data_IF_657826925234
#
_entry.id   IF_657826925234
#
_cell.length_a   1.000
_cell.length_b   1.000
_cell.length_c   1.000
_cell.angle_alpha   90.00
_cell.angle_beta   90.00
_cell.angle_gamma   90.00
#
_symmetry.space_group_name_H-M   'P 1'
#
loop_
_entity.id
_entity.type
_entity.pdbx_description
1 polymer ?
#
# COMPACT_ATOMS: atom_id res chain seq x y z
N UNK A 1 18.08 43.77 17.72
CA UNK A 1 18.57 42.51 18.10
C UNK A 1 18.93 41.40 18.81
N UNK A 2 18.15 41.83 19.86
CA UNK A 2 17.89 40.88 21.16
C UNK A 2 16.91 40.27 20.93
N UNK A 3 15.83 40.81 20.30
CA UNK A 3 14.00 40.11 20.72
C UNK A 3 14.15 38.96 20.03
N UNK A 4 14.78 38.77 18.95
CA UNK A 4 14.30 37.13 18.52
C UNK A 4 15.03 35.43 18.71
N UNK A 5 15.87 35.93 19.91
CA UNK A 5 16.57 34.51 20.58
C UNK A 5 15.73 34.33 21.87
N UNK A 6 14.63 35.48 22.47
CA UNK A 6 13.77 34.78 22.95
C UNK A 6 12.45 34.16 22.73
N UNK A 7 12.05 34.45 21.01
CA UNK A 7 10.77 33.49 20.86
C UNK A 7 11.42 32.25 20.63
N UNK A 8 13.02 32.08 20.12
CA UNK A 8 13.09 30.65 19.93
C UNK A 8 13.08 29.70 21.01
N UNK A 9 13.74 30.32 22.16
CA UNK A 9 13.75 29.43 23.26
C UNK A 9 11.94 28.89 24.00
N UNK A 10 11.26 29.38 23.63
CA UNK A 10 9.54 29.11 23.90
C UNK A 10 8.86 28.45 23.16
N UNK A 11 9.42 28.32 22.07
CA UNK A 11 8.77 27.45 21.30
C UNK A 11 9.70 26.30 21.44
N UNK A 12 10.84 25.84 21.95
CA UNK A 12 11.59 24.96 22.11
C UNK A 12 11.26 24.43 23.54
N UNK A 13 10.42 25.53 24.06
CA UNK A 13 10.56 24.69 25.58
C UNK A 13 8.66 23.79 25.49
N UNK A 14 7.97 24.59 24.86
CA UNK A 14 6.37 24.06 24.33
C UNK A 14 6.78 22.86 23.51
N UNK A 15 7.79 22.85 22.82
CA UNK A 15 7.90 21.19 22.14
C UNK A 15 8.01 20.56 22.73
N UNK A 16 9.36 20.49 23.93
CA UNK A 16 9.33 19.58 24.44
C UNK A 16 8.51 19.07 25.58
N UNK A 17 7.61 20.44 25.55
CA UNK A 17 6.33 19.80 26.85
C UNK A 17 5.49 18.91 26.33
N UNK A 18 5.01 18.87 24.75
CA UNK A 18 3.91 18.51 24.01
C UNK A 18 4.17 17.15 23.46
N UNK A 19 6.08 16.48 23.75
CA UNK A 19 6.49 15.39 22.75
C UNK A 19 7.28 14.42 23.87
N UNK A 20 7.07 14.95 24.86
CA UNK A 20 7.45 13.93 26.33
C UNK A 20 6.52 12.78 26.24
N UNK A 21 7.25 11.33 25.60
CA UNK A 21 6.00 9.92 25.41
C UNK A 21 6.10 9.58 26.57
N UNK A 22 4.26 9.90 26.75
CA UNK A 22 4.23 9.02 28.15
C UNK A 22 4.47 7.61 28.40
N UNK A 23 5.12 7.65 29.78
CA UNK A 23 5.99 6.61 30.08
C UNK A 23 4.97 5.36 30.71
N UNK A 24 5.22 4.37 30.28
CA UNK A 24 4.63 3.01 30.33
C UNK A 24 3.86 3.01 31.79
N UNK A 25 2.76 3.30 32.44
CA UNK A 25 2.47 2.27 33.26
C UNK A 25 2.50 1.13 33.46
N UNK A 26 3.27 0.46 34.32
CA UNK A 26 3.48 -1.18 35.23
C UNK A 26 1.77 -1.16 35.39
N UNK A 27 1.27 -2.02 34.54
CA UNK A 27 -0.15 -2.76 34.95
C UNK A 27 1.00 -4.26 35.76
N UNK A 28 0.42 -4.42 36.79
CA UNK A 28 0.36 -5.65 37.85
C UNK A 28 -1.00 -6.33 37.05
N UNK A 29 -0.75 -7.32 36.19
CA UNK A 29 -2.14 -8.50 36.11
C UNK A 29 -2.06 -9.90 37.39
N UNK A 30 -2.13 -9.25 38.36
CA UNK A 30 -2.24 -10.38 39.34
C UNK A 30 -3.54 -11.94 38.58
N UNK A 31 -2.94 -12.99 38.29
CA UNK A 31 -3.23 -13.94 37.36
C UNK A 31 -3.74 -14.73 38.77
N UNK A 32 -4.65 -15.20 39.36
CA UNK A 32 -5.10 -16.30 40.21
C UNK A 32 -5.17 -17.40 39.07
N UNK A 33 -4.27 -18.64 38.99
CA UNK A 33 -4.64 -19.69 38.51
C UNK A 33 -5.09 -20.63 39.45
N UNK A 34 -6.28 -21.08 39.82
CA UNK A 34 -6.38 -22.59 40.34
C UNK A 34 -5.79 -23.43 39.37
N UNK A 35 -4.80 -24.07 39.99
CA UNK A 35 -4.96 -25.20 38.66
C UNK A 35 -5.33 -26.70 39.59
N UNK A 36 -6.24 -26.96 39.49
CA UNK A 36 -6.78 -28.44 39.95
C UNK A 36 -6.00 -29.42 39.30
N UNK A 37 -4.99 -30.16 39.76
CA UNK A 37 -4.20 -31.30 39.34
C UNK A 37 -4.90 -32.49 38.64
N UNK A 38 -5.71 -32.57 37.47
CA UNK A 38 -5.98 -34.25 37.16
C UNK A 38 -4.89 -34.92 36.87
N UNK A 39 -4.36 -35.84 37.47
CA UNK A 39 -3.05 -36.84 37.18
C UNK A 39 -3.87 -37.32 36.03
N UNK A 40 -3.82 -37.10 34.34
CA UNK A 40 -3.89 -38.46 33.35
C UNK A 40 -2.44 -38.63 32.72
N UNK A 41 -2.14 -39.94 33.14
CA UNK A 41 -0.71 -40.40 32.44
C UNK A 41 -0.78 -40.29 30.83
N UNK A 42 0.15 -39.26 30.47
CA UNK A 42 0.34 -39.05 29.36
C UNK A 42 1.52 -40.50 28.90
N UNK A 43 1.21 -41.50 28.22
CA UNK A 43 2.20 -42.01 27.25
C UNK A 43 3.14 -41.47 26.25
N UNK A 44 4.28 -41.20 26.36
CA UNK A 44 4.99 -40.62 25.71
C UNK A 44 5.55 -40.90 25.35
N UNK A 45 4.96 -41.29 24.08
CA UNK A 45 5.93 -42.25 22.49
C UNK A 45 6.38 -40.87 22.07
N UNK A 46 7.73 -40.94 22.02
CA UNK A 46 8.47 -39.37 21.25
C UNK A 46 9.04 -39.87 19.96
N UNK A 47 7.80 -39.29 19.14
CA UNK A 47 8.06 -39.27 17.71
C UNK A 47 8.58 -38.43 17.37
N UNK A 48 10.15 -38.74 17.37
CA UNK A 48 11.05 -37.56 16.66
C UNK A 48 10.40 -37.38 15.10
N UNK A 49 9.85 -36.63 15.02
CA UNK A 49 9.28 -36.22 13.30
C UNK A 49 10.11 -34.86 13.19
N UNK A 50 10.87 -34.56 12.22
CA UNK A 50 11.45 -33.69 12.04
C UNK A 50 10.54 -32.51 11.44
N UNK A 51 10.66 -31.15 12.60
CA UNK A 51 9.95 -30.36 12.72
C UNK A 51 10.05 -29.17 10.93
N UNK A 52 9.33 -29.53 10.26
CA UNK A 52 9.51 -28.69 9.00
C UNK A 52 8.85 -27.26 9.48
N UNK A 53 9.82 -26.70 9.61
CA UNK A 53 9.29 -24.88 9.93
C UNK A 53 8.03 -24.15 8.46
N UNK A 54 7.54 -23.80 8.59
CA UNK A 54 5.97 -23.18 7.90
C UNK A 54 6.56 -22.61 6.39
N UNK A 55 7.86 -22.21 6.89
CA UNK A 55 8.52 -21.53 5.33
C UNK A 55 8.86 -22.36 4.77
N UNK A 56 9.04 -24.12 5.22
CA UNK A 56 9.50 -25.23 3.87
C UNK A 56 7.93 -25.24 2.66
N UNK A 57 7.09 -25.07 3.44
CA UNK A 57 5.54 -25.64 2.78
C UNK A 57 5.37 -24.73 1.22
N UNK A 58 5.84 -23.72 1.41
CA UNK A 58 5.20 -22.17 0.43
C UNK A 58 6.74 -21.54 0.27
N UNK A 59 7.10 -21.25 -1.25
CA UNK A 59 7.94 -20.59 -1.98
C UNK A 59 7.52 -19.04 -1.82
N UNK A 60 7.75 -18.42 -0.77
CA UNK A 60 7.74 -16.69 -0.30
C UNK A 60 8.71 -16.39 -1.32
N UNK A 61 9.92 -16.93 -1.75
CA UNK A 61 10.91 -16.17 -2.25
C UNK A 61 10.24 -16.02 -3.82
N UNK A 62 9.44 -17.03 -4.29
CA UNK A 62 9.42 -17.05 -5.88
C UNK A 62 7.24 -16.64 -5.74
N UNK A 63 6.96 -16.24 -4.56
CA UNK A 63 5.89 -15.96 -4.82
C UNK A 63 5.21 -14.27 -5.27
N UNK A 64 4.69 -14.46 -6.27
CA UNK A 64 4.20 -13.18 -6.83
C UNK A 64 3.01 -12.44 -5.62
N UNK A 65 3.60 -11.30 -5.28
CA UNK A 65 3.17 -10.31 -3.83
C UNK A 65 1.62 -9.64 -4.73
N UNK A 66 0.30 -9.97 -3.46
CA UNK A 66 -0.73 -9.45 -4.61
C UNK A 66 -1.38 -8.09 -3.37
N UNK A 67 -2.01 -6.95 -3.71
CA UNK A 67 -2.29 -6.33 -2.92
C UNK A 67 -3.90 -6.73 -2.27
N UNK A 68 -3.91 -6.65 -0.83
CA UNK A 68 -5.32 -7.24 -0.52
C UNK A 68 -5.37 -6.86 0.69
N UNK A 69 -6.80 -6.49 1.54
CA UNK A 69 -7.62 -6.03 2.36
C UNK A 69 -8.44 -6.58 2.91
N UNK A 70 -8.75 -6.30 3.90
CA UNK A 70 -10.08 -7.00 4.94
C UNK A 70 -9.69 -7.25 6.00
N UNK A 71 -11.62 -7.47 7.16
CA UNK A 71 -10.60 -7.97 8.43
C UNK A 71 -11.73 -9.50 7.95
N UNK A 72 -11.30 -10.46 8.96
CA UNK A 72 -11.71 -11.87 8.84
C UNK A 72 -11.51 -12.51 9.84
N UNK A 73 -12.79 -13.68 10.58
CA UNK A 73 -12.54 -14.52 11.45
C UNK A 73 -12.19 -15.87 10.51
N UNK A 74 -11.24 -16.75 10.97
CA UNK A 74 -10.62 -17.90 10.65
C UNK A 74 -10.50 -18.89 11.66
N UNK A 75 -10.91 -19.91 11.04
CA UNK A 75 -11.07 -21.43 11.97
C UNK A 75 -9.61 -21.87 10.90
N UNK A 76 -8.51 -22.00 11.78
CA UNK A 76 -6.54 -22.49 11.36
C UNK A 76 -6.47 -23.41 11.56
N UNK A 77 -6.02 -24.93 11.11
CA UNK A 77 -5.41 -25.62 11.53
C UNK A 77 -3.88 -25.18 11.13
N UNK A 78 -3.12 -25.64 12.17
CA UNK A 78 -1.59 -25.12 12.58
C UNK A 78 -0.97 -26.24 11.90
N UNK A 79 0.07 -26.48 11.53
CA UNK A 79 1.10 -27.55 11.33
C UNK A 79 1.31 -28.78 12.18
N UNK A 80 0.52 -28.80 13.79
CA UNK A 80 0.60 -29.99 14.68
C UNK A 80 -0.57 -30.01 15.05
N UNK A 81 -1.62 -30.14 13.57
CA UNK A 81 -3.14 -30.14 13.61
C UNK A 81 -4.02 -29.40 14.70
N UNK A 82 -3.78 -28.57 15.31
CA UNK A 82 -4.06 -27.52 16.48
C UNK A 82 -5.19 -26.30 15.60
N UNK A 83 -6.23 -27.36 15.81
CA UNK A 83 -7.35 -25.76 15.60
C UNK A 83 -7.78 -24.55 15.98
N UNK A 84 -7.93 -23.68 15.42
CA UNK A 84 -7.62 -22.47 16.53
C UNK A 84 -8.34 -21.50 15.51
N UNK A 85 -9.76 -20.76 16.32
CA UNK A 85 -9.97 -19.34 15.86
C UNK A 85 -9.53 -18.16 16.08
N UNK A 86 -9.05 -17.53 15.05
CA UNK A 86 -8.72 -15.74 14.93
C UNK A 86 -9.17 -14.82 14.36
N UNK A 87 -8.81 -13.72 14.87
CA UNK A 87 -9.58 -12.52 13.84
C UNK A 87 -8.05 -12.18 13.48
N UNK A 88 -7.86 -11.52 12.47
CA UNK A 88 -6.83 -11.39 11.58
C UNK A 88 -7.36 -9.51 10.74
N UNK A 89 -6.52 -9.09 10.12
CA UNK A 89 -6.33 -8.16 9.43
C UNK A 89 -5.50 -8.10 7.99
N UNK A 90 -6.30 -8.60 6.99
CA UNK A 90 -4.93 -9.38 5.92
C UNK A 90 -4.67 -7.49 4.98
N UNK A 91 -3.37 -7.44 5.34
CA UNK A 91 -2.60 -6.53 4.39
C UNK A 91 -2.03 -7.23 2.67
N UNK A 92 -1.70 -8.72 3.01
CA UNK A 92 -1.35 -9.09 1.41
C UNK A 92 -1.30 -10.18 1.40
N UNK A 93 -1.38 -10.69 0.00
CA UNK A 93 -1.41 -12.17 -0.06
C UNK A 93 -0.44 -12.36 -0.91
N UNK A 94 0.61 -13.39 -0.75
CA UNK A 94 1.04 -13.93 -1.90
C UNK A 94 0.82 -15.51 -2.30
N UNK A 95 1.28 -15.77 -3.93
CA UNK A 95 0.76 -16.41 -4.69
C UNK A 95 1.93 -17.20 -5.35
N UNK A 96 1.87 -18.73 -5.19
CA UNK A 96 2.38 -19.24 -5.88
C UNK A 96 2.07 -20.62 -6.22
N UNK A 97 1.93 -21.08 -7.69
CA UNK A 97 2.09 -22.44 -8.05
C UNK A 97 0.01 -22.59 -7.98
N UNK A 98 -0.83 -22.06 -7.49
CA UNK A 98 -2.12 -21.76 -7.51
C UNK A 98 -2.61 -22.00 -5.90
N UNK A 99 -1.60 -21.67 -5.52
CA UNK A 99 -1.46 -21.88 -3.66
C UNK A 99 -1.28 -20.21 -3.41
N UNK A 100 -2.63 -19.96 -1.79
CA UNK A 100 -2.08 -18.70 -1.10
C UNK A 100 -1.38 -18.48 -0.13
N UNK A 101 -0.70 -17.99 0.26
CA UNK A 101 -0.60 -17.56 1.59
C UNK A 101 -0.33 -15.85 2.06
N UNK A 102 -1.50 -15.98 3.34
CA UNK A 102 -2.07 -14.60 3.84
C UNK A 102 -1.35 -13.82 4.66
N UNK A 103 -0.78 -12.68 4.32
CA UNK A 103 -0.11 -12.13 5.31
C UNK A 103 -0.83 -10.82 6.45
N UNK A 104 -1.00 -11.09 7.10
CA UNK A 104 -2.04 -10.58 8.02
C UNK A 104 -1.64 -10.08 9.46
N UNK A 105 -1.88 -9.16 10.12
CA UNK A 105 -2.17 -8.76 11.68
C UNK A 105 -2.88 -9.77 12.27
N UNK A 106 -2.25 -10.60 13.46
CA UNK A 106 -3.41 -11.35 13.88
C UNK A 106 -3.63 -10.88 14.97
N UNK A 107 -4.60 -10.56 15.53
CA UNK A 107 -5.10 -9.84 16.64
C UNK A 107 -5.08 -10.91 18.19
N UNK A 108 -5.35 -11.97 18.12
CA UNK A 108 -5.00 -12.86 19.07
C UNK A 108 -3.85 -12.86 19.58
N UNK A 109 -2.65 -12.64 18.48
CA UNK A 109 -1.41 -12.41 19.19
C UNK A 109 -0.34 -11.27 18.86
N UNK A 110 -1.60 -10.58 18.64
CA UNK A 110 -0.77 -8.55 18.47
C UNK A 110 0.41 -8.92 17.27
N UNK A 111 0.64 -9.72 16.86
CA UNK A 111 1.65 -9.73 15.86
C UNK A 111 1.67 -10.13 14.31
N UNK A 112 2.07 -9.91 13.33
CA UNK A 112 2.17 -10.34 11.62
C UNK A 112 2.34 -11.45 11.42
N UNK A 113 1.45 -12.37 10.73
CA UNK A 113 1.92 -13.90 10.85
C UNK A 113 1.17 -13.87 9.01
N UNK A 114 1.49 -15.41 8.54
CA UNK A 114 1.25 -15.69 7.58
C UNK A 114 0.58 -17.09 7.94
N UNK A 115 -0.40 -17.01 7.06
CA UNK A 115 -1.70 -18.52 7.14
C UNK A 115 -2.00 -18.72 6.03
N UNK A 116 -1.51 -20.19 5.69
CA UNK A 116 -1.75 -20.81 4.48
C UNK A 116 -3.24 -20.53 4.02
N UNK A 117 -3.61 -20.98 2.89
CA UNK A 117 -4.87 -20.66 2.54
C UNK A 117 -5.27 -22.02 2.39
N UNK A 118 -4.67 -23.10 1.90
CA UNK A 118 -4.97 -24.46 2.60
C UNK A 118 -5.22 -25.57 3.49
N UNK A 119 -4.97 -23.82 5.12
CA UNK A 119 -5.16 -24.81 6.05
C UNK A 119 -6.42 -23.75 6.91
N UNK A 120 -6.86 -23.06 6.23
CA UNK A 120 -8.30 -21.74 6.41
C UNK A 120 -9.44 -23.29 5.97
N UNK A 121 -9.76 -23.86 7.07
CA UNK A 121 -10.83 -24.16 7.08
C UNK A 121 -11.97 -23.67 6.92
N UNK A 122 -12.17 -22.30 7.52
CA UNK A 122 -13.44 -21.45 7.47
C UNK A 122 -13.01 -20.34 7.73
N UNK A 123 -13.60 -19.20 7.17
CA UNK A 123 -13.35 -17.85 6.65
C UNK A 123 -14.58 -16.94 6.77
N UNK A 124 -14.84 -15.79 8.04
CA UNK A 124 -15.99 -14.83 7.68
C UNK A 124 -15.44 -13.43 7.92
N UNK A 125 -15.92 -12.81 6.61
CA UNK A 125 -15.72 -11.47 6.52
C UNK A 125 -16.19 -10.88 7.34
N UNK A 126 -15.44 -10.13 8.46
CA UNK A 126 -16.75 -9.60 9.94
C UNK A 126 -17.06 -8.54 9.03
N UNK A 127 -16.53 -7.61 7.89
CA UNK A 127 -17.11 -5.85 7.80
C UNK A 127 -18.44 -6.71 6.95
N UNK A 128 -18.80 -7.66 6.44
CA UNK A 128 -19.68 -8.25 5.62
C UNK A 128 -20.57 -8.73 6.30
N UNK A 129 -20.21 -10.32 7.57
CA UNK A 129 -20.75 -10.98 8.13
C UNK A 129 -20.97 -12.24 7.22
N UNK A 130 -20.30 -12.65 5.97
CA UNK A 130 -20.30 -13.46 4.89
C UNK A 130 -19.53 -14.19 5.19
N UNK A 131 -19.81 -15.98 5.00
CA UNK A 131 -19.11 -16.66 4.96
C UNK A 131 -17.93 -17.05 3.68
N UNK A 132 -17.10 -17.02 3.78
CA UNK A 132 -15.97 -16.45 2.58
C UNK A 132 -15.49 -18.13 2.04
N UNK A 133 -15.56 -18.50 0.61
CA UNK A 133 -15.21 -20.15 0.71
C UNK A 133 -13.64 -19.89 0.36
N UNK A 134 -13.29 -18.45 -0.38
CA UNK A 134 -11.68 -18.67 -0.59
C UNK A 134 -11.41 -16.80 -0.55
N UNK A 135 -11.09 -17.01 0.54
CA UNK A 135 -10.41 -16.03 2.10
C UNK A 135 -9.07 -14.83 0.59
N UNK A 136 -8.29 -15.28 0.30
CA UNK A 136 -7.36 -14.64 -0.21
C UNK A 136 -8.08 -13.97 -1.43
N UNK A 137 -8.91 -14.43 -2.46
CA UNK A 137 -9.40 -13.81 -3.81
C UNK A 137 -10.67 -13.12 -2.47
N UNK A 138 -11.30 -13.01 -2.11
CA UNK A 138 -12.40 -12.13 -1.66
C UNK A 138 -11.44 -11.14 -0.92
N UNK A 139 -10.27 -10.78 -0.29
CA UNK A 139 -9.11 -10.16 0.20
C UNK A 139 -8.88 -9.24 -0.95
N UNK A 140 -8.36 -9.90 -2.25
CA UNK A 140 -7.75 -9.45 -3.05
C UNK A 140 -8.82 -8.53 -4.00
N UNK A 141 -10.31 -9.14 -3.94
CA UNK A 141 -10.91 -8.38 -4.73
C UNK A 141 -11.96 -6.91 -4.00
N UNK A 142 -11.79 -7.77 -2.33
CA UNK A 142 -11.85 -6.08 -1.59
C UNK A 142 -10.90 -4.75 -1.77
N UNK A 143 -9.96 -5.63 -1.89
CA UNK A 143 -8.81 -4.22 -1.80
C UNK A 143 -8.75 -3.53 -3.68
N UNK A 144 -9.72 -4.31 -4.62
CA UNK A 144 -9.87 -3.43 -5.64
C UNK A 144 -10.94 -2.85 -5.64
N UNK A 145 -12.19 -3.62 -4.58
CA UNK A 145 -12.76 -2.58 -4.61
C UNK A 145 -12.80 -1.13 -3.88
N UNK A 146 -11.78 -0.56 -2.85
CA UNK A 146 -10.94 0.36 -2.13
C UNK A 146 -11.14 1.14 -2.62
N UNK A 147 -10.94 2.63 -1.96
CA UNK A 147 -10.83 3.35 -2.76
C UNK A 147 -9.21 3.48 -2.98
N UNK A 148 -8.13 3.07 -2.29
CA UNK A 148 -6.73 3.16 -2.61
C UNK A 148 -6.14 1.77 -4.44
N UNK A 149 -6.73 1.22 -3.80
CA UNK A 149 -7.27 -0.06 -4.96
C UNK A 149 -7.74 0.41 -6.56
N UNK A 150 -8.69 0.96 -6.41
CA UNK A 150 -9.07 1.89 -7.51
C UNK A 150 -8.15 3.22 -7.93
N UNK A 151 -7.66 3.89 -7.20
CA UNK A 151 -6.92 5.30 -7.75
C UNK A 151 -5.78 4.25 -8.10
N UNK A 152 -5.06 3.16 -8.02
CA UNK A 152 -3.90 2.48 -8.05
C UNK A 152 -4.08 2.10 -9.58
N UNK A 153 -5.27 1.10 -9.53
CA UNK A 153 -6.17 0.52 -10.58
C UNK A 153 -5.85 1.74 -11.93
N UNK A 154 -6.52 2.85 -11.34
CA UNK A 154 -6.66 4.44 -12.01
C UNK A 154 -5.16 4.50 -12.91
N UNK A 155 -3.82 4.69 -11.76
CA UNK A 155 -2.87 5.07 -12.37
C UNK A 155 -2.15 3.87 -13.30
N UNK A 156 -2.64 2.53 -12.96
CA UNK A 156 -1.80 1.36 -13.64
C UNK A 156 -2.34 1.64 -15.69
N UNK A 157 -4.36 2.05 -15.57
CA UNK A 157 -4.76 2.04 -16.78
C UNK A 157 -4.09 2.99 -17.34
N UNK A 158 -3.64 4.48 -17.00
CA UNK A 158 -3.50 5.80 -17.02
C UNK A 158 -1.60 5.61 -17.05
N UNK A 159 -0.78 4.87 -16.70
CA UNK A 159 0.55 4.97 -16.38
C UNK A 159 1.21 5.54 -17.44
N UNK A 160 1.12 5.91 -18.95
CA UNK A 160 2.00 6.49 -19.77
C UNK A 160 1.29 7.84 -18.90
N UNK A 161 0.62 8.30 -19.06
CA UNK A 161 0.12 10.05 -18.82
C UNK A 161 0.58 10.44 -17.88
N UNK A 162 0.59 9.52 -16.51
CA UNK A 162 0.87 9.64 -14.96
C UNK A 162 2.40 9.86 -15.14
N UNK A 163 3.26 8.90 -15.56
CA UNK A 163 4.68 8.78 -15.78
C UNK A 163 5.29 10.06 -16.39
N UNK A 164 4.65 10.48 -17.65
CA UNK A 164 4.94 12.12 -18.24
C UNK A 164 4.60 13.03 -16.66
N UNK A 165 3.39 13.40 -16.47
CA UNK A 165 3.51 14.59 -15.45
C UNK A 165 4.47 14.30 -14.62
N UNK A 166 4.40 13.17 -14.13
CA UNK A 166 5.54 12.74 -12.89
C UNK A 166 6.76 13.53 -13.07
N UNK A 167 7.31 12.71 -14.22
CA UNK A 167 8.82 13.73 -14.52
C UNK A 167 9.06 15.01 -14.66
N UNK A 168 7.61 15.61 -14.99
CA UNK A 168 7.87 16.86 -15.20
C UNK A 168 8.08 17.52 -13.80
N UNK A 169 6.87 16.83 -12.44
CA UNK A 169 6.58 17.48 -11.70
C UNK A 169 8.14 16.92 -10.46
N UNK A 170 8.56 16.43 -11.08
CA UNK A 170 9.92 15.87 -10.16
C UNK A 170 10.97 16.59 -11.02
N UNK A 171 11.26 17.11 -12.02
CA UNK A 171 12.13 17.68 -12.70
C UNK A 171 12.65 18.90 -11.77
N UNK A 172 12.65 19.31 -10.44
CA UNK A 172 13.06 20.42 -9.42
C UNK A 172 13.61 19.15 -8.37
N UNK A 173 13.16 17.97 -8.45
CA UNK A 173 13.39 16.93 -7.41
C UNK A 173 12.22 16.84 -6.49
N UNK A 174 11.41 17.74 -6.21
CA UNK A 174 9.83 17.72 -5.44
C UNK A 174 9.12 17.69 -5.61
N UNK A 175 7.98 17.24 -6.08
CA UNK A 175 6.35 16.85 -6.38
C UNK A 175 5.51 17.72 -5.45
N UNK A 176 5.08 18.66 -5.61
CA UNK A 176 4.46 19.74 -4.68
C UNK A 176 2.67 19.42 -4.60
N UNK A 177 1.96 19.80 -3.69
CA UNK A 177 0.51 19.63 -3.37
C UNK A 177 -0.41 20.15 -4.57
N UNK A 178 -0.14 21.26 -5.29
CA UNK A 178 -0.65 22.18 -5.90
C UNK A 178 -0.35 21.41 -7.62
N UNK A 179 0.69 20.52 -7.83
CA UNK A 179 0.86 19.48 -8.87
C UNK A 179 0.54 18.18 -8.71
N UNK A 180 0.11 17.80 -7.70
CA UNK A 180 -0.32 16.31 -7.18
C UNK A 180 -2.14 16.66 -7.77
N UNK A 181 -2.86 17.72 -6.92
CA UNK A 181 -3.70 18.00 -7.65
C UNK A 181 -4.35 18.18 -9.39
N UNK A 182 -3.03 18.83 -9.96
CA UNK A 182 -2.93 18.86 -11.47
C UNK A 182 -3.00 16.98 -11.98
N UNK A 183 -2.36 16.68 -11.68
CA UNK A 183 -2.50 14.32 -11.76
C UNK A 183 -3.45 14.02 -11.12
N UNK A 184 -4.19 14.58 -10.56
CA UNK A 184 -5.63 14.13 -9.89
C UNK A 184 -6.40 14.77 -10.63
N UNK A 185 -6.52 16.05 -11.22
CA UNK A 185 -7.35 15.94 -12.14
C UNK A 185 -7.78 15.66 -13.72
N UNK A 186 -6.18 14.76 -14.28
CA UNK A 186 -5.81 14.40 -15.28
C UNK A 186 -6.85 12.76 -15.09
N UNK A 187 -6.21 12.29 -14.48
CA UNK A 187 -6.85 11.14 -14.08
C UNK A 187 -7.99 10.77 -13.72
N UNK A 188 -9.04 11.88 -13.42
CA UNK A 188 -10.51 11.86 -13.42
C UNK A 188 -10.96 12.20 -14.66
N UNK A 189 -10.46 12.59 -15.30
CA UNK A 189 -10.68 13.09 -16.80
C UNK A 189 -10.95 11.88 -17.55
N UNK A 190 -9.59 11.23 -17.74
CA UNK A 190 -9.09 9.85 -18.38
C UNK A 190 -9.56 8.33 -17.60
N UNK A 191 -9.94 8.47 -16.41
CA UNK A 191 -10.32 7.50 -16.03
C UNK A 191 -11.99 7.56 -15.19
N UNK A 192 -12.88 8.17 -16.10
CA UNK A 192 -14.33 8.52 -15.43
C UNK A 192 -15.09 7.30 -14.91
N UNK A 193 -14.68 6.38 -15.20
CA UNK A 193 -15.05 4.97 -14.25
C UNK A 193 -14.85 4.02 -13.15
N UNK A 194 -13.67 5.28 -12.50
CA UNK A 194 -13.26 5.34 -11.38
C UNK A 194 -13.63 6.37 -10.27
N UNK A 195 -14.40 6.03 -9.04
CA UNK A 195 -14.72 7.01 -8.40
C UNK A 195 -13.09 7.28 -7.48
N UNK A 196 -12.57 8.48 -7.56
CA UNK A 196 -11.42 8.64 -7.42
C UNK A 196 -11.66 9.36 -5.84
N UNK A 197 -11.21 9.24 -4.96
CA UNK A 197 -11.08 10.09 -3.87
C UNK A 197 -9.46 10.66 -3.57
N UNK A 198 -9.63 12.06 -3.19
CA UNK A 198 -8.25 13.02 -3.40
C UNK A 198 -7.36 12.81 -2.41
N UNK A 199 -8.02 12.23 -1.45
CA UNK A 199 -6.57 11.92 -0.62
C UNK A 199 -6.09 10.73 -0.76
N UNK A 200 -6.59 9.52 -1.53
CA UNK A 200 -5.94 7.91 -1.66
C UNK A 200 -5.28 8.69 -2.65
N UNK A 201 -5.96 9.29 -3.57
CA UNK A 201 -5.17 9.73 -5.02
C UNK A 201 -3.55 10.22 -4.57
N UNK A 202 -3.69 11.45 -3.61
CA UNK A 202 -2.73 12.13 -3.32
C UNK A 202 -1.40 11.05 -2.43
N UNK A 203 -1.90 10.04 -2.17
CA UNK A 203 -1.04 9.29 -1.10
C UNK A 203 -0.35 8.25 -2.43
N UNK A 204 -1.53 7.95 -2.90
CA UNK A 204 -0.82 6.82 -4.52
C UNK A 204 0.55 7.57 -5.25
N UNK A 205 -0.01 8.39 -5.97
CA UNK A 205 0.57 9.63 -6.53
C UNK A 205 2.51 9.30 -6.00
N UNK A 206 2.33 10.30 -4.81
CA UNK A 206 3.31 9.69 -3.83
C UNK A 206 4.46 8.44 -3.85
N UNK A 207 3.92 7.50 -4.26
CA UNK A 207 4.08 6.29 -3.96
C UNK A 207 5.38 5.91 -5.22
N UNK A 208 4.53 6.99 -6.05
CA UNK A 208 5.51 6.69 -7.64
C UNK A 208 6.93 7.04 -7.51
N UNK A 209 7.50 6.00 -8.57
CA UNK A 209 9.11 6.23 -8.73
C UNK A 209 8.88 7.42 -9.37
N UNK A 210 10.34 7.73 -9.64
CA UNK A 210 10.62 8.86 -10.51
C UNK A 210 10.96 8.14 -12.07
N UNK A 211 10.03 8.36 -13.12
CA UNK A 211 10.25 7.87 -13.98
C UNK A 211 11.75 8.67 -14.60
N UNK A 212 12.64 8.21 -15.35
CA UNK A 212 14.03 8.56 -16.15
C UNK A 212 13.82 9.34 -17.09
N UNK A 213 14.62 9.98 -17.55
CA UNK A 213 14.76 11.06 -19.09
C UNK A 213 14.50 9.81 -20.55
N UNK A 214 14.99 8.69 -20.29
CA UNK A 214 14.66 8.15 -21.48
C UNK A 214 13.71 7.35 -21.80
N UNK A 215 12.97 7.09 -20.68
CA UNK A 215 11.32 6.51 -20.20
C UNK A 215 10.25 7.31 -20.45
N UNK A 216 11.04 8.85 -20.22
CA UNK A 216 9.79 9.96 -20.86
C UNK A 216 9.53 10.03 -22.22
N UNK A 217 11.14 9.90 -22.84
CA UNK A 217 10.88 10.35 -24.52
C UNK A 217 10.71 9.26 -25.05
N UNK A 218 10.68 7.65 -24.48
CA UNK A 218 9.84 6.74 -24.86
C UNK A 218 8.32 6.75 -24.82
N UNK A 219 7.86 7.12 -23.70
CA UNK A 219 6.49 7.58 -23.93
C UNK A 219 6.23 8.56 -24.88
N UNK A 220 6.34 9.24 -24.66
CA UNK A 220 5.98 10.18 -25.58
C UNK A 220 5.94 9.76 -27.07
N UNK A 221 7.40 8.90 -27.84
CA UNK A 221 7.30 8.43 -28.83
C UNK A 221 5.98 7.28 -29.07
N UNK A 222 5.77 6.78 -27.87
CA UNK A 222 5.30 5.53 -27.58
C UNK A 222 3.94 5.94 -28.47
N UNK A 223 3.24 7.61 -27.58
CA UNK A 223 2.01 8.07 -27.69
C UNK A 223 1.96 8.68 -29.35
N UNK A 224 2.96 9.32 -29.86
CA UNK A 224 2.78 9.87 -31.17
C UNK A 224 2.99 8.84 -32.18
N UNK A 225 3.62 7.74 -31.84
CA UNK A 225 3.20 6.63 -32.89
C UNK A 225 1.82 5.70 -32.77
N UNK A 226 1.23 5.44 -31.64
CA UNK A 226 -0.47 5.07 -31.25
C UNK A 226 -1.42 6.56 -32.12
N UNK A 227 -0.56 7.55 -32.53
CA UNK A 227 -1.43 8.56 -33.16
C UNK A 227 -2.74 8.99 -32.00
N UNK A 228 -2.31 9.00 -30.33
CA UNK A 228 -2.96 9.44 -29.94
C UNK A 228 -3.10 11.38 -29.34
N UNK A 229 -3.19 11.42 -29.78
CA UNK A 229 -3.09 13.52 -30.26
C UNK A 229 -3.83 13.67 -29.20
N UNK A 230 -5.01 13.66 -28.70
CA UNK A 230 -5.89 13.25 -27.87
C UNK A 230 -5.29 14.11 -26.18
N UNK A 231 -4.86 12.80 -26.33
CA UNK A 231 -4.09 12.21 -24.70
C UNK A 231 -2.96 13.46 -24.66
N UNK A 232 -2.09 13.79 -25.92
CA UNK A 232 -1.10 13.99 -25.94
C UNK A 232 -1.08 15.91 -25.49
N UNK A 233 -2.25 16.07 -25.99
CA UNK A 233 -2.31 17.48 -26.26
C UNK A 233 -3.43 17.78 -24.83
N UNK A 234 -3.60 16.85 -23.68
CA UNK A 234 -3.84 16.76 -22.55
C UNK A 234 -3.22 16.94 -21.85
N UNK A 235 -1.59 16.43 -22.07
CA UNK A 235 -0.30 16.42 -21.46
C UNK A 235 -0.17 17.72 -21.19
N UNK A 236 0.23 17.57 -22.81
CA UNK A 236 0.95 19.39 -22.65
C UNK A 236 0.05 20.21 -21.85
N UNK A 237 -1.38 20.56 -21.61
CA UNK A 237 -1.76 21.43 -20.83
C UNK A 237 -1.41 21.23 -19.40
N UNK A 238 -1.33 19.89 -18.95
CA UNK A 238 -1.20 19.71 -17.61
C UNK A 238 0.44 20.28 -17.07
N UNK A 239 1.53 19.46 -17.80
CA UNK A 239 2.53 20.36 -18.04
C UNK A 239 2.95 21.70 -18.03
N UNK A 240 1.85 22.56 -18.79
CA UNK A 240 1.90 23.95 -18.97
C UNK A 240 1.63 24.63 -17.12
N UNK A 241 0.37 23.88 -17.10
CA UNK A 241 -0.43 24.00 -15.64
C UNK A 241 0.56 23.81 -14.18
N UNK A 242 1.49 22.66 -14.78
CA UNK A 242 2.66 22.33 -13.58
C UNK A 242 3.43 23.43 -13.43
N UNK A 243 4.01 23.85 -14.69
CA UNK A 243 5.53 24.76 -14.94
C UNK A 243 4.75 26.05 -13.85
N UNK A 244 3.50 26.76 -14.44
CA UNK A 244 3.06 27.96 -14.12
C UNK A 244 2.75 27.71 -12.34
N UNK A 245 2.84 26.54 -11.86
CA UNK A 245 2.79 26.50 -10.05
C UNK A 245 3.72 26.90 -9.55
N UNK A 246 5.08 27.73 -10.32
CA UNK A 246 6.27 27.81 -9.98
C UNK A 246 6.45 28.97 -10.31
N UNK A 247 7.84 29.60 -9.39
CA UNK A 247 8.34 31.44 -10.45
C UNK A 247 9.33 30.97 -11.32
N UNK A 248 9.79 29.89 -11.13
CA UNK A 248 11.34 29.50 -11.94
C UNK A 248 10.88 28.31 -12.48
N UNK A 249 11.11 28.63 -13.58
CA UNK A 249 10.79 27.21 -14.53
C UNK A 249 12.51 26.28 -14.85
N UNK A 250 12.58 25.33 -14.05
CA UNK A 250 13.53 24.69 -13.84
C UNK A 250 14.25 24.19 -15.47
N UNK A 251 15.09 23.99 -16.30
CA UNK A 251 15.82 23.69 -17.39
C UNK A 251 15.31 22.39 -17.98
N UNK A 252 15.09 21.32 -16.89
CA UNK A 252 14.60 20.02 -17.15
C UNK A 252 13.04 20.24 -17.37
N UNK A 253 12.18 20.79 -17.18
CA UNK A 253 10.57 21.04 -16.96
C UNK A 253 10.38 22.02 -18.33
N UNK A 254 11.52 22.78 -18.95
CA UNK A 254 11.55 23.50 -20.08
C UNK A 254 11.99 22.69 -21.26
N UNK A 255 12.80 21.45 -21.05
CA UNK A 255 13.06 20.74 -22.13
C UNK A 255 12.04 19.65 -22.16
N UNK A 256 11.23 19.61 -20.79
CA UNK A 256 9.74 18.44 -20.85
C UNK A 256 8.58 19.28 -22.08
N UNK A 257 8.65 20.27 -21.97
CA UNK A 257 7.31 21.42 -22.38
C UNK A 257 8.02 21.19 -24.07
N UNK A 258 9.01 21.29 -24.01
CA UNK A 258 9.50 21.65 -26.33
C UNK A 258 9.35 20.26 -26.23
N UNK A 259 9.41 19.28 -25.30
CA UNK A 259 9.29 17.65 -26.02
C UNK A 259 8.00 17.33 -26.69
N UNK A 260 7.01 18.21 -25.57
CA UNK A 260 5.86 17.74 -25.61
C UNK A 260 4.69 18.76 -26.62
N UNK A 261 5.60 19.57 -26.97
CA UNK A 261 4.96 20.79 -27.85
C UNK A 261 5.08 20.28 -29.06
N UNK A 262 6.73 19.63 -29.62
CA UNK A 262 7.27 18.95 -30.71
C UNK A 262 6.47 17.66 -31.31
N UNK A 263 6.02 16.67 -30.11
CA UNK A 263 5.17 15.72 -29.41
C UNK A 263 3.44 16.19 -30.37
N UNK A 264 2.74 16.89 -30.09
CA UNK A 264 1.50 17.30 -30.34
C UNK A 264 1.21 18.22 -31.93
N UNK A 265 2.40 18.48 -32.36
CA UNK A 265 2.55 19.27 -33.99
C UNK A 265 2.44 18.25 -34.75
#
# INVERSE_FOLDING_TARGET
>A
MTWILGLALTAFAIYLAFFRKPTPREVVIRIETSVSPSTTELNRGEVEGEEKDNWEQFDFYRARMLPAKGRYRINYEDQRGLKTERDIEVKRVHEFGGKYAIDAHCLLRNAHRSFLGERIEKAINLDSGEIVEDLARDAIAQYGDSNEGRALSAIDKEWMGVAVLVFVCRADGQMRKAERAIVAEYLKRHCADVLLDAAELDSAIKALGEPDHKEFKRIIRDLKAAGDRDRLTDLLDCAKRIVDTQKTVAPMEKAALEILEEATA
#
